data_IF_581217645979
#
_entry.id   IF_581217645979
#
_cell.length_a   1.000
_cell.length_b   1.000
_cell.length_c   1.000
_cell.angle_alpha   90.00
_cell.angle_beta   90.00
_cell.angle_gamma   90.00
#
_symmetry.space_group_name_H-M   'P 1'
#
loop_
_entity.id
_entity.type
_entity.pdbx_description
1 polymer ?
#
# COMPACT_ATOMS: atom_id res chain seq x y z
N UNK A 1 -27.95 -19.57 12.97
CA UNK A 1 -27.41 -18.38 14.21
C UNK A 1 -26.16 -17.67 13.13
N UNK A 2 -26.44 -16.77 12.77
CA UNK A 2 -25.95 -15.22 12.50
C UNK A 2 -25.04 -14.34 13.73
N UNK A 3 -23.91 -14.71 13.87
CA UNK A 3 -22.92 -13.53 14.99
C UNK A 3 -22.85 -12.33 14.18
N UNK A 4 -23.64 -11.57 15.12
CA UNK A 4 -23.75 -9.99 14.91
C UNK A 4 -22.05 -9.64 14.34
N UNK A 5 -22.21 -8.87 12.88
CA UNK A 5 -20.73 -8.60 12.44
C UNK A 5 -20.55 -7.02 13.64
N UNK A 6 -19.24 -7.26 13.75
CA UNK A 6 -18.57 -6.26 14.74
C UNK A 6 -18.35 -4.84 13.67
N UNK A 7 -18.29 -3.85 14.16
CA UNK A 7 -17.89 -2.32 13.93
C UNK A 7 -15.99 -2.10 13.70
N UNK A 8 -15.52 -3.37 13.86
CA UNK A 8 -14.22 -3.68 14.43
C UNK A 8 -12.99 -3.98 13.02
N UNK A 9 -14.14 -4.08 11.72
CA UNK A 9 -12.98 -4.31 10.22
C UNK A 9 -12.96 -2.92 9.65
N UNK A 10 -13.34 -1.62 10.00
CA UNK A 10 -13.11 -0.36 9.65
C UNK A 10 -11.96 -0.31 10.52
N UNK A 11 -10.58 -0.45 9.90
CA UNK A 11 -9.57 -0.08 10.64
C UNK A 11 -9.66 1.60 10.96
N UNK A 12 -9.47 1.22 12.22
CA UNK A 12 -8.98 2.83 12.86
C UNK A 12 -8.37 3.25 12.49
N UNK A 13 -7.26 2.96 11.71
CA UNK A 13 -5.77 4.42 11.01
C UNK A 13 -7.00 5.11 10.29
N UNK A 14 -7.52 4.63 9.37
CA UNK A 14 -8.48 5.14 8.17
C UNK A 14 -8.96 6.14 8.76
N UNK A 15 -9.52 6.68 10.15
CA UNK A 15 -10.33 7.51 11.13
C UNK A 15 -8.76 8.91 11.62
N UNK A 16 -7.63 8.50 11.61
CA UNK A 16 -6.56 9.15 12.15
C UNK A 16 -5.76 9.56 10.71
N UNK A 17 -5.53 9.39 9.59
CA UNK A 17 -5.30 10.15 8.67
C UNK A 17 -5.41 11.54 7.90
N UNK A 18 -7.09 11.77 7.87
CA UNK A 18 -7.48 12.36 7.01
C UNK A 18 -7.37 14.28 8.09
N UNK A 19 -6.05 14.90 7.22
CA UNK A 19 -5.28 15.65 7.59
C UNK A 19 -6.43 17.30 7.31
N UNK A 20 -6.79 16.72 5.34
CA UNK A 20 -7.83 17.63 4.84
C UNK A 20 -9.43 17.15 5.23
N UNK A 21 -9.64 16.86 5.96
CA UNK A 21 -11.73 15.78 6.66
C UNK A 21 -12.13 17.21 7.27
N UNK A 22 -11.94 18.71 6.64
CA UNK A 22 -12.30 20.09 7.73
C UNK A 22 -14.02 20.24 7.40
N UNK A 23 -14.99 19.07 7.40
CA UNK A 23 -15.83 18.84 7.87
C UNK A 23 -16.92 17.73 8.02
N UNK A 24 -16.64 16.75 8.30
CA UNK A 24 -17.28 15.52 8.55
C UNK A 24 -16.87 14.67 9.92
N UNK A 25 -17.85 14.75 10.76
CA UNK A 25 -17.73 13.81 12.05
C UNK A 25 -17.54 12.46 11.97
N UNK A 26 -16.99 11.58 12.49
CA UNK A 26 -17.13 10.30 13.06
C UNK A 26 -18.06 10.12 12.59
N UNK A 27 -19.42 10.37 13.44
CA UNK A 27 -21.10 10.19 13.58
C UNK A 27 -21.50 9.90 11.80
N UNK A 28 -20.85 11.25 10.86
CA UNK A 28 -21.53 11.57 9.70
C UNK A 28 -20.78 10.01 8.85
N UNK A 29 -19.85 9.51 8.91
CA UNK A 29 -18.94 7.98 8.41
C UNK A 29 -19.74 7.13 8.94
N UNK A 30 -20.37 6.66 10.31
CA UNK A 30 -20.45 5.66 10.82
C UNK A 30 -22.21 5.91 10.39
N UNK A 31 -23.20 7.30 9.93
CA UNK A 31 -24.12 7.04 9.16
C UNK A 31 -23.97 6.62 8.06
N UNK A 32 -23.47 6.61 7.17
CA UNK A 32 -23.47 6.53 5.98
C UNK A 32 -22.72 5.01 5.60
N UNK A 33 -21.68 4.20 6.82
CA UNK A 33 -22.09 2.80 6.08
C UNK A 33 -22.98 2.14 7.00
N UNK A 34 -23.80 2.94 7.58
CA UNK A 34 -25.21 2.12 8.54
C UNK A 34 -26.23 2.50 7.37
N UNK A 35 -25.92 3.28 6.70
CA UNK A 35 -26.77 3.62 5.45
C UNK A 35 -26.70 2.53 3.85
N UNK A 36 -25.02 1.90 3.91
CA UNK A 36 -25.12 1.20 3.32
C UNK A 36 -25.65 -0.21 3.72
N UNK A 37 -25.62 -0.98 4.96
CA UNK A 37 -25.79 -2.10 5.31
C UNK A 37 -26.79 -2.00 5.42
N UNK A 38 -28.12 -1.10 5.69
CA UNK A 38 -29.12 -0.99 5.56
C UNK A 38 -30.32 -1.08 4.13
N UNK A 39 -29.49 -0.79 3.00
CA UNK A 39 -29.51 -0.96 2.05
C UNK A 39 -29.10 -2.13 1.08
N UNK A 40 -27.80 -2.42 1.29
CA UNK A 40 -27.44 -3.45 -0.03
C UNK A 40 -27.32 -4.25 0.93
N UNK A 41 -27.06 -4.55 2.36
CA UNK A 41 -27.12 -5.86 3.66
C UNK A 41 -25.64 -6.31 3.27
N UNK A 42 -25.66 -7.68 2.66
CA UNK A 42 -24.50 -8.11 2.54
C UNK A 42 -23.71 -7.89 1.40
N UNK A 43 -24.15 -7.56 0.16
CA UNK A 43 -23.97 -6.53 -0.71
C UNK A 43 -23.03 -5.59 -1.39
N UNK A 44 -22.24 -5.44 -2.27
CA UNK A 44 -21.30 -4.13 -2.66
C UNK A 44 -22.53 -2.79 -2.73
N UNK A 45 -21.98 -1.73 -1.87
CA UNK A 45 -22.60 -0.01 -1.96
C UNK A 45 -21.60 1.15 -1.65
N UNK A 46 -22.43 2.23 -2.31
CA UNK A 46 -21.34 2.94 -2.11
C UNK A 46 -22.53 4.33 -1.19
N UNK A 47 -22.01 5.03 -0.72
CA UNK A 47 -23.04 6.39 -0.17
C UNK A 47 -22.04 7.67 -0.49
N UNK A 48 -22.51 8.49 -1.16
CA UNK A 48 -22.10 10.00 -1.09
C UNK A 48 -21.84 10.71 -0.30
N UNK A 49 -21.01 11.02 0.99
CA UNK A 49 -20.61 12.25 1.83
C UNK A 49 -20.93 13.59 1.45
N UNK A 50 -19.91 13.73 0.48
CA UNK A 50 -19.91 15.17 -0.06
C UNK A 50 -19.92 15.22 -1.58
N UNK A 51 -19.57 16.10 -2.44
CA UNK A 51 -19.20 16.33 -4.09
C UNK A 51 -18.01 15.51 -3.98
N UNK A 52 -17.00 15.15 -3.70
CA UNK A 52 -15.73 14.46 -3.51
C UNK A 52 -15.26 13.04 -2.39
N UNK A 53 -16.38 13.16 -1.81
CA UNK A 53 -15.99 12.32 -0.56
C UNK A 53 -17.19 11.36 -0.94
N UNK A 54 -17.18 10.14 -0.82
CA UNK A 54 -18.18 8.94 -0.95
C UNK A 54 -17.48 7.64 -0.01
N UNK A 55 -18.34 6.89 0.63
CA UNK A 55 -17.83 5.43 1.30
C UNK A 55 -18.43 4.46 0.16
N UNK A 56 -17.51 3.53 0.32
CA UNK A 56 -18.05 2.17 -0.42
C UNK A 56 -17.53 1.26 0.56
N UNK A 57 -18.57 -0.03 0.45
CA UNK A 57 -18.45 -1.58 1.17
C UNK A 57 -18.32 -2.19 -0.43
N UNK A 58 -17.55 -2.94 -0.23
CA UNK A 58 -17.39 -4.39 -1.16
C UNK A 58 -17.23 -5.63 -0.65
N UNK A 59 -17.74 -6.83 -1.41
CA UNK A 59 -17.74 -8.03 -0.79
C UNK A 59 -16.64 -8.81 -1.19
N UNK A 60 -15.95 -8.55 0.21
CA UNK A 60 -14.90 -9.34 -0.18
C UNK A 60 -14.78 -11.32 -1.20
N UNK A 61 -15.81 -11.71 -0.86
CA UNK A 61 -16.21 -13.13 -1.71
C UNK A 61 -15.93 -12.86 -3.10
N UNK A 62 -16.21 -12.23 -3.33
CA UNK A 62 -16.35 -11.79 -5.29
C UNK A 62 -14.58 -11.43 -5.29
N UNK A 63 -13.67 -11.28 -4.47
CA UNK A 63 -12.46 -11.39 -5.06
C UNK A 63 -11.92 -10.14 -5.77
N UNK A 64 -13.54 -9.15 -5.97
CA UNK A 64 -12.83 -7.53 -6.33
C UNK A 64 -12.12 -6.72 -5.28
N UNK A 65 -11.68 -6.83 -4.04
CA UNK A 65 -10.93 -5.93 -3.19
C UNK A 65 -10.42 -4.98 -4.33
N UNK A 66 -10.79 -3.93 -4.78
CA UNK A 66 -10.32 -2.91 -5.07
C UNK A 66 -9.76 -2.16 -3.67
N UNK A 67 -8.67 -2.09 -3.11
CA UNK A 67 -8.03 -0.83 -2.27
C UNK A 67 -7.36 -2.11 -1.08
N UNK A 68 -6.91 -2.80 -1.42
CA UNK A 68 -5.91 -3.73 -0.69
C UNK A 68 -5.14 -2.78 0.53
N UNK A 69 -5.76 -2.48 1.48
CA UNK A 69 -4.82 -1.05 2.05
C UNK A 69 -2.98 -1.86 2.52
N UNK A 70 -2.23 -1.93 2.31
CA UNK A 70 -0.95 -2.46 2.39
C UNK A 70 -0.30 -2.00 3.88
N UNK A 71 -0.11 -3.80 4.50
CA UNK A 71 0.24 -3.21 6.06
C UNK A 71 1.05 -2.41 5.91
N UNK A 72 0.43 -1.73 7.13
CA UNK A 72 1.47 -0.54 7.96
C UNK A 72 2.93 -1.71 8.86
N UNK A 73 2.30 -2.58 9.13
CA UNK A 73 3.48 -3.75 9.74
C UNK A 73 4.41 -4.37 8.25
N UNK A 74 5.39 -4.38 8.56
CA UNK A 74 6.27 -4.77 7.41
C UNK A 74 5.90 -6.23 7.58
N UNK A 75 5.52 -6.66 6.40
CA UNK A 75 5.42 -8.47 6.39
C UNK A 75 6.62 -8.57 5.42
N UNK A 76 7.16 -9.98 5.57
CA UNK A 76 8.47 -10.64 5.04
C UNK A 76 7.47 -12.35 4.74
N UNK A 77 8.57 -12.58 3.00
CA UNK A 77 8.10 -13.69 2.67
C UNK A 77 6.74 -13.65 2.06
N UNK A 78 6.41 -12.57 0.86
CA UNK A 78 5.02 -12.62 0.32
C UNK A 78 5.55 -13.17 -1.48
N UNK A 79 6.79 -13.76 -1.88
CA UNK A 79 6.95 -14.23 -2.63
C UNK A 79 7.67 -15.68 -2.42
N UNK A 80 6.83 -16.45 -2.18
CA UNK A 80 7.62 -17.77 -2.41
C UNK A 80 8.25 -18.27 -3.19
N UNK A 81 9.07 -19.23 -2.58
CA UNK A 81 10.16 -20.17 -3.52
C UNK A 81 10.94 -18.83 -4.94
N UNK A 82 11.16 -17.65 -3.72
CA UNK A 82 11.38 -16.38 -4.76
C UNK A 82 13.21 -17.02 -4.44
N UNK A 83 14.02 -16.90 -4.95
CA UNK A 83 16.05 -16.36 -4.81
C UNK A 83 16.04 -15.34 -3.56
N UNK A 84 16.18 -15.36 -2.73
CA UNK A 84 17.04 -14.70 -1.40
C UNK A 84 17.48 -13.34 -2.32
N UNK A 85 17.24 -12.33 -2.08
CA UNK A 85 18.10 -10.81 -2.19
C UNK A 85 19.00 -10.97 -1.23
N UNK A 86 20.23 -10.18 -2.01
CA UNK A 86 21.71 -9.56 -1.19
C UNK A 86 21.35 -8.33 -0.53
N UNK A 87 21.55 -8.20 0.06
CA UNK A 87 21.32 -6.78 1.23
C UNK A 87 22.06 -5.30 0.21
N UNK A 88 23.23 -5.92 -0.09
CA UNK A 88 24.14 -4.80 -1.05
C UNK A 88 23.08 -4.74 -2.54
N UNK A 89 22.99 -5.43 -2.77
CA UNK A 89 22.01 -5.55 -4.44
C UNK A 89 20.48 -4.53 -4.18
N UNK A 90 19.94 -4.87 -2.49
CA UNK A 90 18.82 -3.88 -2.93
C UNK A 90 19.24 -2.33 -2.30
N UNK A 91 20.28 -2.24 -1.29
CA UNK A 91 20.78 -0.66 -1.08
C UNK A 91 21.17 -0.17 -2.70
N UNK A 92 22.22 -1.08 -3.64
CA UNK A 92 22.27 -0.37 -4.68
C UNK A 92 21.08 -0.07 -5.84
N UNK A 93 20.34 -0.72 -5.78
CA UNK A 93 18.99 -1.07 -6.62
C UNK A 93 18.40 0.24 -6.11
N UNK A 94 18.16 0.69 -4.60
CA UNK A 94 17.60 1.73 -4.57
C UNK A 94 18.39 3.30 -3.93
N UNK A 95 19.23 2.89 -4.47
CA UNK A 95 20.65 4.37 -4.56
C UNK A 95 20.54 4.63 -6.06
N UNK A 96 20.11 3.74 -6.73
CA UNK A 96 20.49 4.53 -8.29
C UNK A 96 18.48 4.83 -8.86
N UNK A 97 17.93 5.16 -7.57
CA UNK A 97 16.53 5.92 -8.04
C UNK A 97 16.94 7.07 -8.19
N UNK A 98 16.71 7.91 -9.35
CA UNK A 98 16.84 9.26 -9.13
C UNK A 98 16.42 10.47 -8.16
N UNK A 99 16.67 11.23 -7.99
CA UNK A 99 16.13 12.36 -6.97
C UNK A 99 16.66 13.98 -7.92
N UNK A 100 15.10 14.67 -7.20
CA UNK A 100 15.03 16.15 -7.19
C UNK A 100 15.97 17.02 -6.55
N UNK A 101 16.38 18.07 -6.48
CA UNK A 101 16.96 19.24 -5.67
C UNK A 101 16.38 19.47 -4.69
N UNK A 102 15.49 18.48 -4.23
CA UNK A 102 15.12 18.74 -2.77
C UNK A 102 15.07 17.11 -2.01
N UNK A 103 15.65 16.10 -2.74
CA UNK A 103 15.72 14.91 -2.51
C UNK A 103 15.13 14.15 -2.68
N UNK A 104 13.93 14.49 -3.33
CA UNK A 104 12.08 13.55 -3.91
C UNK A 104 13.20 12.52 -4.61
N UNK A 105 12.17 11.65 -4.92
CA UNK A 105 12.64 10.30 -5.47
C UNK A 105 11.42 10.88 -6.75
N UNK A 106 12.23 10.40 -8.23
CA UNK A 106 11.75 11.08 -9.43
C UNK A 106 11.14 9.40 -10.31
N UNK A 107 10.55 9.78 -11.22
CA UNK A 107 11.21 8.55 -12.29
C UNK A 107 12.12 9.05 -13.16
N UNK A 108 12.35 7.30 -13.90
CA UNK A 108 13.49 7.44 -14.93
C UNK A 108 13.38 8.80 -15.70
N UNK A 109 12.34 9.33 -16.47
CA UNK A 109 12.12 10.74 -16.85
C UNK A 109 12.67 11.81 -16.60
N UNK A 110 13.06 11.72 -15.42
CA UNK A 110 13.62 12.67 -14.34
C UNK A 110 12.00 13.23 -13.90
N UNK A 111 10.81 13.53 -13.77
CA UNK A 111 9.66 14.03 -13.53
C UNK A 111 8.94 13.41 -12.38
N UNK A 112 8.40 14.02 -11.31
CA UNK A 112 7.48 13.87 -10.54
C UNK A 112 6.45 12.48 -10.63
N UNK A 113 6.39 11.37 -9.67
CA UNK A 113 5.53 10.15 -10.73
C UNK A 113 5.03 9.66 -8.92
N UNK A 114 4.05 8.90 -9.13
CA UNK A 114 3.64 8.25 -8.21
C UNK A 114 4.01 6.89 -8.11
N UNK A 115 5.17 6.40 -8.76
CA UNK A 115 5.65 5.00 -8.75
C UNK A 115 7.25 4.85 -9.10
N UNK A 116 8.01 4.41 -8.31
CA UNK A 116 9.39 4.49 -8.70
C UNK A 116 10.08 2.88 -8.59
N UNK A 117 10.38 2.24 -9.77
CA UNK A 117 11.17 0.85 -9.75
C UNK A 117 12.69 0.50 -10.01
N UNK A 118 13.38 0.03 -9.02
CA UNK A 118 14.78 0.16 -9.69
C UNK A 118 15.24 -1.38 -9.42
N UNK A 119 15.79 -2.12 -10.53
CA UNK A 119 16.41 -3.43 -10.36
C UNK A 119 17.64 -3.62 -10.54
N UNK A 120 18.54 -4.10 -9.63
CA UNK A 120 19.64 -4.50 -9.21
C UNK A 120 19.79 -6.45 -8.80
N UNK A 121 20.77 -6.73 -10.00
CA UNK A 121 21.38 -8.06 -9.81
C UNK A 121 19.89 -9.12 -9.13
N UNK A 122 20.24 -9.49 -7.63
CA UNK A 122 19.32 -10.28 -7.11
C UNK A 122 17.99 -9.46 -6.51
N UNK A 123 17.94 -8.03 -6.55
CA UNK A 123 16.76 -7.42 -5.73
C UNK A 123 15.60 -6.21 -6.63
N UNK A 124 14.61 -6.06 -6.47
CA UNK A 124 13.73 -5.13 -7.16
C UNK A 124 13.29 -3.96 -5.67
N UNK A 125 13.44 -2.74 -6.10
CA UNK A 125 13.29 -2.10 -5.31
C UNK A 125 11.85 -1.13 -6.01
N UNK A 126 10.44 -1.46 -5.04
CA UNK A 126 9.58 -0.59 -5.68
C UNK A 126 8.98 0.14 -4.71
N UNK A 127 9.10 1.57 -4.70
CA UNK A 127 7.82 2.30 -4.11
C UNK A 127 7.45 2.48 -4.67
N UNK A 128 5.87 2.85 -4.23
CA UNK A 128 4.64 3.31 -4.94
C UNK A 128 3.70 4.40 -3.62
N UNK A 129 2.70 5.10 -4.12
CA UNK A 129 1.74 5.80 -3.51
C UNK A 129 0.41 4.95 -3.95
N UNK A 130 -0.73 4.46 -3.10
CA UNK A 130 -1.67 3.86 -3.06
C UNK A 130 -2.92 4.38 -4.01
N UNK A 131 -2.97 5.68 -3.92
CA UNK A 131 -4.02 6.69 -4.39
C UNK A 131 -3.42 7.07 -5.49
N UNK A 132 -2.16 7.11 -6.42
CA UNK A 132 -1.78 7.11 -7.40
C UNK A 132 -1.49 8.96 -7.18
N UNK A 133 -0.84 9.33 -5.79
CA UNK A 133 -0.50 10.93 -5.86
C UNK A 133 1.13 10.70 -5.95
N UNK A 134 1.22 12.33 -6.45
CA UNK A 134 2.82 11.99 -6.24
C UNK A 134 3.79 11.87 -4.84
N UNK A 135 4.99 11.19 -5.18
CA UNK A 135 5.71 10.54 -4.64
C UNK A 135 6.41 11.91 -3.88
N UNK A 136 5.93 12.42 -2.51
CA UNK A 136 7.00 13.49 -2.44
C UNK A 136 7.72 13.11 -1.23
N UNK A 137 7.61 11.60 -0.41
CA UNK A 137 9.13 11.54 0.30
C UNK A 137 10.38 11.83 -0.15
N UNK A 138 11.53 12.06 0.79
CA UNK A 138 12.64 12.26 0.26
C UNK A 138 12.98 10.58 0.54
N UNK A 139 14.86 10.46 -0.40
CA UNK A 139 15.25 9.65 -0.41
C UNK A 139 15.66 9.36 1.07
N UNK A 140 16.09 10.01 1.75
CA UNK A 140 16.49 10.07 3.25
C UNK A 140 15.46 9.03 4.54
N UNK A 141 13.92 9.61 4.12
CA UNK A 141 12.94 8.89 4.50
C UNK A 141 12.78 7.63 4.24
N UNK A 142 12.65 7.88 2.77
CA UNK A 142 12.29 6.51 2.42
C UNK A 142 12.91 5.24 2.69
N UNK A 143 14.16 5.64 2.18
CA UNK A 143 15.76 4.68 2.69
C UNK A 143 15.84 4.06 3.78
N UNK A 144 14.91 5.02 5.16
CA UNK A 144 15.18 4.32 6.11
C UNK A 144 13.96 3.45 6.52
N UNK A 145 13.23 3.29 6.11
CA UNK A 145 12.36 2.07 5.23
C UNK A 145 12.53 1.23 4.54
N UNK A 146 13.29 1.73 3.37
CA UNK A 146 13.66 0.60 2.35
C UNK A 146 15.27 -0.28 3.60
N UNK A 147 15.95 0.18 4.44
CA UNK A 147 16.51 -0.21 4.91
C UNK A 147 16.45 -1.28 6.08
N UNK A 148 15.44 -0.71 6.69
CA UNK A 148 14.33 -1.51 7.93
C UNK A 148 13.67 -3.29 6.75
N UNK A 149 13.38 -2.85 5.60
CA UNK A 149 12.67 -4.19 4.93
C UNK A 149 13.90 -5.13 4.86
N UNK A 150 14.65 -4.15 4.35
CA UNK A 150 15.90 -5.44 4.01
C UNK A 150 16.50 -6.01 4.94
N UNK A 151 16.90 -5.76 6.39
CA UNK A 151 17.51 -6.32 7.39
C UNK A 151 16.59 -6.79 7.87
N UNK A 152 15.33 -6.56 8.35
CA UNK A 152 14.47 -7.24 9.10
C UNK A 152 13.60 -8.90 8.26
N UNK A 153 13.33 -8.89 6.98
CA UNK A 153 12.81 -9.51 6.33
C UNK A 153 13.98 -10.64 5.75
N UNK A 154 15.45 -10.42 5.88
CA UNK A 154 16.71 -11.31 5.77
C UNK A 154 16.85 -12.13 4.52
N UNK A 155 16.61 -10.68 3.41
CA UNK A 155 16.94 -11.55 1.86
C UNK A 155 15.41 -12.34 1.10
N UNK A 156 14.26 -12.42 2.11
CA UNK A 156 12.77 -12.73 1.70
C UNK A 156 12.22 -11.14 1.25
N UNK A 157 11.42 -11.41 -0.10
CA UNK A 157 10.96 -10.70 -0.26
C UNK A 157 10.15 -9.62 1.01
N UNK A 158 9.67 -8.44 1.03
CA UNK A 158 8.85 -7.64 2.13
C UNK A 158 8.59 -6.17 1.30
N UNK A 159 7.31 -6.28 2.49
CA UNK A 159 6.54 -4.71 2.14
C UNK A 159 5.95 -4.30 3.35
N UNK A 160 6.42 -2.75 3.36
CA UNK A 160 5.39 -1.90 4.32
C UNK A 160 4.73 -0.69 3.68
N UNK A 161 3.61 -0.57 4.29
CA UNK A 161 2.94 0.79 4.08
C UNK A 161 3.48 1.81 5.22
N UNK A 162 3.48 3.07 4.77
CA UNK A 162 3.66 4.06 5.01
C UNK A 162 2.40 5.66 5.41
N UNK A 163 2.11 6.00 5.74
CA UNK A 163 0.63 7.58 5.80
C UNK A 163 1.63 8.35 5.54
N UNK A 164 3.11 7.93 5.45
CA UNK A 164 3.64 9.46 5.06
C UNK A 164 4.67 9.32 3.68
N UNK A 165 4.55 10.31 2.79
CA UNK A 165 5.76 10.17 1.75
C UNK A 165 5.17 10.38 0.35
N UNK A 166 3.52 9.98 0.07
CA UNK A 166 2.91 10.64 -0.76
C UNK A 166 1.90 12.20 -0.52
N UNK A 167 1.67 12.44 -1.60
CA UNK A 167 0.83 13.76 -1.25
C UNK A 167 -0.42 13.85 -1.16
N UNK A 168 -0.70 12.71 -1.81
CA UNK A 168 -2.33 12.64 -1.41
C UNK A 168 -2.78 12.04 0.03
N UNK A 169 -3.70 12.38 0.40
CA UNK A 169 -5.00 12.39 1.69
C UNK A 169 -5.04 11.16 1.93
N UNK A 170 -4.97 10.59 0.95
CA UNK A 170 -6.27 8.98 1.05
C UNK A 170 -5.15 7.68 0.64
N UNK A 171 -3.84 8.01 0.34
CA UNK A 171 -3.13 6.55 0.05
C UNK A 171 -1.92 6.42 1.11
N UNK A 172 -1.62 5.47 1.15
CA UNK A 172 -0.21 5.35 1.72
C UNK A 172 0.95 5.33 1.03
N UNK A 173 2.48 5.89 0.83
CA UNK A 173 3.37 5.06 0.39
C UNK A 173 3.72 3.88 0.95
N UNK A 174 3.92 3.04 -0.08
CA UNK A 174 4.24 1.63 0.34
C UNK A 174 5.73 1.10 -0.17
N UNK A 175 6.74 0.81 0.58
CA UNK A 175 7.96 -0.46 -0.14
C UNK A 175 7.74 -1.04 -0.25
N UNK A 176 7.87 -1.69 -0.93
CA UNK A 176 8.27 -3.30 -1.86
C UNK A 176 10.41 -3.46 -1.76
N UNK A 177 10.31 -4.66 -1.20
CA UNK A 177 11.62 -5.22 -1.44
C UNK A 177 11.61 -6.29 -1.80
N UNK A 178 12.28 -7.04 -3.01
CA UNK A 178 11.38 -8.34 -3.65
C UNK A 178 13.07 -9.11 -4.52
N UNK A 179 12.95 -10.44 -4.78
CA UNK A 179 13.92 -10.81 -5.63
C UNK A 179 13.76 -10.28 -7.00
N UNK A 180 14.32 -9.90 -7.58
CA UNK A 180 14.56 -10.04 -8.90
C UNK A 180 13.94 -10.58 -10.32
N UNK A 181 13.94 -11.93 -9.79
CA UNK A 181 12.78 -12.94 -10.42
C UNK A 181 11.49 -12.85 -10.32
N UNK A 182 10.99 -12.26 -11.26
CA UNK A 182 9.48 -12.56 -11.35
C UNK A 182 8.68 -13.86 -11.32
N UNK A 183 7.81 -13.44 -10.01
CA UNK A 183 6.81 -14.28 -9.85
C UNK A 183 5.60 -13.79 -10.30
N UNK A 184 4.70 -15.14 -11.13
CA UNK A 184 3.71 -14.92 -11.93
C UNK A 184 2.70 -14.06 -10.65
N UNK A 185 1.98 -13.56 -11.50
CA UNK A 185 0.36 -12.78 -10.84
C UNK A 185 -0.43 -14.19 -10.23
N UNK A 186 -0.36 -15.31 -9.80
CA UNK A 186 -1.08 -16.16 -9.18
C UNK A 186 -0.66 -15.50 -8.06
N UNK A 187 -1.86 -14.92 -7.61
CA UNK A 187 -2.13 -14.62 -6.13
C UNK A 187 -2.30 -16.16 -5.32
N UNK A 188 -1.93 -16.43 -4.43
CA UNK A 188 -2.87 -18.08 -3.86
C UNK A 188 -4.36 -17.30 -3.58
N UNK A 189 -4.80 -18.27 -3.24
CA UNK A 189 -6.52 -18.15 -3.08
C UNK A 189 -6.82 -17.32 -2.51
N UNK A 190 -6.12 -16.65 -0.95
CA UNK A 190 -6.07 -16.05 -0.38
C UNK A 190 -5.44 -14.25 -0.44
N UNK A 191 -5.06 -14.04 -2.05
CA UNK A 191 -4.57 -13.00 -2.82
C UNK A 191 -3.06 -12.67 -1.81
N UNK A 192 -2.99 -13.25 -1.03
CA UNK A 192 -1.48 -11.96 -0.23
C UNK A 192 -0.36 -13.31 -0.64
N UNK A 193 0.02 -13.87 -1.54
CA UNK A 193 1.26 -14.64 -1.77
C UNK A 193 1.41 -14.81 -3.32
N UNK A 194 3.03 -14.71 -3.80
CA UNK A 194 2.94 -14.79 -5.49
C UNK A 194 3.87 -15.76 -5.08
N UNK A 195 3.87 -17.21 -5.96
CA UNK A 195 4.39 -18.17 -5.65
C UNK A 195 5.68 -18.19 -7.18
N UNK A 196 6.29 -18.12 -6.69
CA UNK A 196 7.81 -18.43 -8.18
C UNK A 196 8.56 -19.32 -8.59
N UNK A 197 7.52 -19.57 -10.23
CA UNK A 197 8.59 -20.92 -10.43
C UNK A 197 9.93 -20.56 -11.10
#
# INVERSE_FOLDING_TARGET
MVESGRVDDVSSDSLNSCIGCSSRTKQQIEAGFTSIFDQCKVNTGQVSLASSLFLQVQDHRLGYDSGDIESTTLICGLNTNAPLTINKDCQTAYNNIPVDKNGRLLGEDGQPTASVLKTFKTCTVLVYTTDNSTLIGTKSEIGSVVSKTINDCKGKSGVIGSPKGGAGINGLTVVKVRSSKECGDHRDTEGKYQSCY
#
